data_IF_680735532510
#
_entry.id   IF_680735532510
#
_cell.length_a   1.000
_cell.length_b   1.000
_cell.length_c   1.000
_cell.angle_alpha   90.00
_cell.angle_beta   90.00
_cell.angle_gamma   90.00
#
_symmetry.space_group_name_H-M   'P 1'
#
loop_
_entity.id
_entity.type
_entity.pdbx_description
1 polymer ?
#
# COMPACT_ATOMS: atom_id res chain seq x y z
N UNK A 1 -11.94 -34.64 -9.30
CA UNK A 1 -12.69 -34.20 -8.41
C UNK A 1 -11.71 -34.19 -6.82
N UNK A 2 -11.68 -32.92 -6.32
CA UNK A 2 -10.23 -32.92 -5.00
C UNK A 2 -11.53 -31.87 -4.40
N UNK A 3 -11.43 -32.21 -3.01
CA UNK A 3 -12.29 -31.57 -1.93
C UNK A 3 -10.87 -30.39 -1.25
N UNK A 4 -11.66 -28.47 -1.64
CA UNK A 4 -10.55 -27.54 -1.47
C UNK A 4 -10.82 -27.01 -0.09
N UNK A 5 -10.24 -26.71 0.59
CA UNK A 5 -10.29 -25.69 2.15
C UNK A 5 -9.73 -24.23 1.03
N UNK A 6 -10.15 -22.81 1.55
CA UNK A 6 -10.04 -21.85 1.48
C UNK A 6 -10.05 -21.29 2.71
N UNK A 7 -8.86 -20.75 3.66
CA UNK A 7 -9.20 -19.84 4.44
C UNK A 7 -8.84 -18.57 4.33
N UNK A 8 -9.75 -17.82 4.42
CA UNK A 8 -10.29 -16.22 4.63
C UNK A 8 -11.02 -15.93 3.16
N UNK A 9 -12.03 -14.85 3.53
CA UNK A 9 -12.91 -14.45 2.50
C UNK A 9 -13.02 -13.54 1.77
N UNK A 10 -11.89 -12.71 1.85
CA UNK A 10 -10.79 -11.91 1.30
C UNK A 10 -10.96 -11.66 0.20
N UNK A 11 -10.03 -11.01 -0.52
CA UNK A 11 -10.30 -10.65 -2.10
C UNK A 11 -9.52 -11.83 -3.03
N UNK A 12 -8.54 -12.34 -2.38
CA UNK A 12 -7.60 -13.28 -2.86
C UNK A 12 -8.34 -14.33 -2.82
N UNK A 13 -9.20 -14.79 -1.24
CA UNK A 13 -9.67 -16.42 -1.32
C UNK A 13 -10.71 -16.35 -1.69
N UNK A 14 -11.53 -15.38 -2.39
CA UNK A 14 -13.13 -15.52 -2.83
C UNK A 14 -12.64 -15.64 -4.53
N UNK A 15 -11.36 -15.06 -5.05
CA UNK A 15 -11.27 -15.61 -6.07
C UNK A 15 -10.43 -17.04 -6.23
N UNK A 16 -9.68 -17.40 -5.53
CA UNK A 16 -9.16 -18.77 -5.59
C UNK A 16 -10.17 -19.56 -5.14
N UNK A 17 -11.43 -19.37 -4.58
CA UNK A 17 -12.49 -20.34 -4.49
C UNK A 17 -13.54 -20.21 -5.74
N UNK A 18 -13.45 -19.33 -6.13
CA UNK A 18 -14.46 -19.22 -7.40
C UNK A 18 -13.54 -20.00 -8.59
N UNK A 19 -11.58 -19.81 -8.92
CA UNK A 19 -11.06 -20.35 -9.90
C UNK A 19 -11.12 -22.38 -9.79
N UNK A 20 -11.17 -22.19 -8.20
CA UNK A 20 -10.76 -23.90 -8.17
C UNK A 20 -12.75 -24.64 -8.33
N UNK A 21 -13.59 -23.73 -7.97
CA UNK A 21 -14.83 -24.43 -8.32
C UNK A 21 -14.90 -24.51 -9.60
N UNK A 22 -14.83 -23.39 -10.68
CA UNK A 22 -14.75 -24.03 -11.87
C UNK A 22 -14.23 -24.57 -12.72
N UNK A 23 -12.89 -25.40 -12.17
CA UNK A 23 -12.09 -26.74 -12.51
C UNK A 23 -12.63 -27.19 -12.13
N UNK A 24 -13.89 -27.58 -11.18
CA UNK A 24 -15.03 -28.56 -11.12
C UNK A 24 -14.41 -29.32 -9.58
N UNK A 25 -13.45 -28.91 -8.92
CA UNK A 25 -13.34 -28.86 -7.45
C UNK A 25 -14.73 -28.82 -6.08
N UNK A 26 -14.90 -29.33 -5.17
CA UNK A 26 -15.72 -29.26 -4.40
C UNK A 26 -15.14 -28.31 -3.35
N UNK A 27 -15.51 -26.85 -3.33
CA UNK A 27 -14.60 -25.59 -2.47
C UNK A 27 -15.43 -25.36 -0.83
N UNK A 28 -14.89 -25.35 0.60
CA UNK A 28 -15.11 -25.24 1.28
C UNK A 28 -14.17 -23.49 1.53
N UNK A 29 -15.06 -22.31 1.81
CA UNK A 29 -14.26 -21.47 1.96
C UNK A 29 -14.75 -20.96 3.67
N UNK A 30 -13.60 -21.09 4.53
CA UNK A 30 -14.00 -20.17 6.37
C UNK A 30 -13.41 -19.04 6.22
N UNK A 31 -14.74 -18.51 6.57
CA UNK A 31 -14.51 -16.75 6.98
C UNK A 31 -14.75 -16.77 8.61
N UNK A 32 -13.70 -16.11 9.06
CA UNK A 32 -13.73 -16.00 10.90
C UNK A 32 -14.36 -14.61 11.56
N UNK A 33 -15.17 -13.78 10.28
CA UNK A 33 -16.21 -12.74 10.23
C UNK A 33 -17.23 -13.42 10.17
N UNK A 34 -18.39 -12.43 10.61
CA UNK A 34 -19.57 -12.49 9.95
C UNK A 34 -19.85 -12.08 8.40
N UNK A 35 -19.46 -11.58 7.65
CA UNK A 35 -19.14 -11.20 6.78
C UNK A 35 -17.86 -11.24 5.75
N UNK A 36 -18.16 -11.91 4.60
CA UNK A 36 -16.86 -11.45 3.60
C UNK A 36 -16.33 -10.20 2.80
N UNK A 37 -15.24 -9.84 2.28
CA UNK A 37 -14.65 -8.80 1.79
C UNK A 37 -14.60 -7.75 2.80
N UNK A 38 -14.49 -7.51 3.85
CA UNK A 38 -14.47 -6.63 5.15
C UNK A 38 -12.84 -5.49 4.48
N UNK A 39 -12.34 -5.78 4.10
CA UNK A 39 -10.99 -5.42 3.62
C UNK A 39 -11.39 -4.59 2.50
N UNK A 40 -12.17 -5.12 1.32
CA UNK A 40 -12.54 -4.59 0.38
C UNK A 40 -13.26 -3.40 0.29
N UNK A 41 -14.30 -3.90 1.42
CA UNK A 41 -15.62 -3.08 1.74
C UNK A 41 -15.02 -1.40 2.19
N UNK A 42 -14.05 -1.24 2.77
CA UNK A 42 -12.85 0.18 3.24
C UNK A 42 -11.90 0.30 2.30
N UNK A 43 -11.27 -0.37 1.16
CA UNK A 43 -10.27 0.00 0.64
C UNK A 43 -11.05 1.20 -0.37
N UNK A 44 -10.09 2.11 -1.04
CA UNK A 44 -10.90 3.20 -1.88
C UNK A 44 -11.96 4.31 -1.40
N UNK A 45 -11.60 4.56 0.09
CA UNK A 45 -12.61 5.17 0.81
C UNK A 45 -13.63 4.73 0.68
N UNK A 46 -14.11 3.44 0.45
CA UNK A 46 -15.56 2.63 0.52
C UNK A 46 -16.03 2.67 -0.96
N UNK A 47 -15.13 2.81 -2.04
CA UNK A 47 -15.63 2.82 -3.64
C UNK A 47 -15.02 1.72 -3.92
N UNK A 48 -14.16 1.06 -3.87
CA UNK A 48 -13.22 -0.32 -4.00
C UNK A 48 -12.28 0.21 -5.53
N UNK A 49 -11.16 0.22 -5.12
CA UNK A 49 -10.54 0.42 -6.35
C UNK A 49 -9.79 -0.62 -7.15
N UNK A 50 -10.96 -1.42 -7.65
CA UNK A 50 -10.71 -2.76 -8.38
C UNK A 50 -9.13 -3.64 -8.77
N UNK A 51 -9.07 -2.67 -9.34
CA UNK A 51 -7.19 -2.74 -10.21
C UNK A 51 -6.75 -1.51 -10.77
N UNK A 52 -5.84 -1.38 -11.60
CA UNK A 52 -5.48 -0.50 -12.30
C UNK A 52 -5.48 -1.21 -14.15
N UNK A 53 -5.76 0.12 -15.14
CA UNK A 53 -6.06 -0.46 -16.30
C UNK A 53 -4.82 -0.19 -17.11
N UNK A 54 -3.38 0.00 -16.23
CA UNK A 54 -2.15 0.56 -17.06
C UNK A 54 -1.77 -0.54 -17.42
N UNK A 55 -0.53 -0.92 -18.52
CA UNK A 55 0.28 -1.43 -19.44
C UNK A 55 0.56 -2.95 -18.34
N UNK A 56 1.25 -3.34 -18.60
CA UNK A 56 1.42 -4.45 -17.80
C UNK A 56 3.36 -4.18 -17.46
N UNK A 57 3.73 -3.61 -17.93
CA UNK A 57 5.36 -2.68 -17.67
C UNK A 57 5.06 -1.92 -16.42
N UNK A 58 4.24 -1.16 -16.51
CA UNK A 58 3.36 0.38 -15.46
C UNK A 58 2.82 -0.94 -14.11
N UNK A 59 2.69 -1.91 -14.27
CA UNK A 59 1.85 -3.02 -12.96
C UNK A 59 3.06 -3.61 -12.50
N UNK A 60 4.40 -3.90 -13.17
CA UNK A 60 5.15 -4.60 -12.65
C UNK A 60 6.05 -3.57 -11.65
N UNK A 61 5.90 -2.21 -12.53
CA UNK A 61 6.82 -1.21 -11.56
C UNK A 61 6.50 -0.57 -10.25
N UNK A 62 5.12 -0.49 -10.38
CA UNK A 62 4.38 -0.20 -9.00
C UNK A 62 4.25 -1.46 -8.03
N UNK A 63 4.98 -2.29 -8.48
CA UNK A 63 5.66 -3.94 -7.14
C UNK A 63 6.62 -3.53 -6.35
N UNK A 64 6.70 -3.19 -5.48
CA UNK A 64 7.62 -2.58 -4.73
C UNK A 64 8.86 -4.15 -4.43
N UNK A 65 8.07 -5.45 -3.95
CA UNK A 65 8.37 -5.96 -3.38
C UNK A 65 8.78 -7.33 -4.20
N UNK A 66 9.84 -8.33 -4.53
CA UNK A 66 9.60 -9.36 -5.31
C UNK A 66 8.50 -9.29 -6.63
N UNK A 67 8.57 -8.19 -7.31
CA UNK A 67 7.40 -8.09 -8.79
C UNK A 67 7.89 -9.16 -9.44
N UNK A 68 9.12 -9.53 -9.77
CA UNK A 68 9.42 -11.15 -10.74
C UNK A 68 8.68 -12.29 -10.03
N UNK A 69 8.33 -11.94 -9.17
CA UNK A 69 7.68 -13.57 -8.83
C UNK A 69 6.06 -13.72 -9.38
N UNK A 70 5.65 -12.38 -10.00
CA UNK A 70 4.11 -12.24 -9.81
C UNK A 70 4.11 -12.34 -11.70
N UNK A 71 5.22 -12.56 -12.09
CA UNK A 71 5.46 -12.90 -13.60
C UNK A 71 4.34 -14.12 -14.24
N UNK A 72 4.13 -15.09 -14.07
CA UNK A 72 3.49 -15.96 -14.12
C UNK A 72 1.87 -15.95 -13.76
N UNK A 73 1.46 -15.39 -12.75
CA UNK A 73 0.15 -14.64 -12.40
C UNK A 73 -0.34 -13.70 -12.98
N UNK A 74 0.26 -12.26 -13.23
CA UNK A 74 -0.18 -11.44 -13.93
C UNK A 74 -0.52 -11.68 -15.41
N UNK A 75 0.44 -12.54 -15.65
CA UNK A 75 0.44 -12.91 -17.21
C UNK A 75 -0.93 -14.21 -17.00
N UNK A 76 -1.01 -14.61 -16.31
CA UNK A 76 -2.06 -15.70 -16.22
C UNK A 76 -3.54 -15.46 -15.88
N UNK A 77 -3.43 -14.43 -15.35
CA UNK A 77 -4.94 -13.13 -15.13
C UNK A 77 -4.42 -11.78 -14.85
N UNK A 78 -4.42 -11.40 -15.93
CA UNK A 78 -4.47 -10.24 -16.36
C UNK A 78 -5.43 -8.47 -15.51
N UNK A 79 -4.68 -7.69 -15.59
CA UNK A 79 -5.78 -6.56 -15.02
C UNK A 79 -6.73 -6.24 -16.18
N UNK A 80 -7.08 -6.93 -17.29
CA UNK A 80 -8.16 -6.66 -18.48
C UNK A 80 -9.04 -7.74 -17.38
N UNK A 81 -8.41 -9.06 -17.33
CA UNK A 81 -9.31 -10.02 -17.27
C UNK A 81 -10.46 -9.81 -15.78
N UNK A 82 -9.60 -9.19 -15.12
CA UNK A 82 -10.12 -8.55 -13.38
C UNK A 82 -11.34 -7.60 -13.88
N UNK A 83 -11.33 -6.38 -14.99
CA UNK A 83 -12.05 -5.69 -15.63
C UNK A 83 -13.38 -6.41 -16.14
N UNK A 84 -12.98 -7.50 -17.09
CA UNK A 84 -14.02 -8.45 -17.62
C UNK A 84 -14.70 -8.95 -16.83
N UNK A 85 -14.08 -10.15 -15.64
CA UNK A 85 -14.95 -10.68 -14.86
C UNK A 85 -15.95 -9.67 -14.33
N UNK A 86 -15.56 -8.43 -13.33
CA UNK A 86 -16.22 -8.01 -13.15
C UNK A 86 -17.44 -7.23 -13.76
N UNK A 87 -17.26 -7.15 -14.90
CA UNK A 87 -18.37 -6.71 -15.57
C UNK A 87 -19.58 -7.69 -16.30
N UNK A 88 -18.50 -8.95 -16.65
CA UNK A 88 -19.43 -9.99 -16.87
C UNK A 88 -20.03 -10.48 -15.65
N UNK A 89 -20.04 -10.43 -14.51
CA UNK A 89 -20.57 -10.36 -13.01
C UNK A 89 -21.68 -9.27 -12.60
N UNK A 90 -21.29 -8.51 -13.83
CA UNK A 90 -22.74 -7.41 -13.32
C UNK A 90 -22.62 -6.15 -13.07
N UNK A 91 -21.41 -6.12 -12.51
CA UNK A 91 -20.29 -4.56 -12.00
C UNK A 91 -19.63 -3.37 -12.75
N UNK A 92 -20.61 -2.40 -13.71
CA UNK A 92 -19.82 -1.61 -14.74
C UNK A 92 -18.60 -1.21 -14.66
N UNK A 93 -18.05 -0.62 -14.57
CA UNK A 93 -16.50 0.14 -13.99
C UNK A 93 -16.48 1.09 -15.04
N UNK A 94 -15.46 2.13 -14.40
CA UNK A 94 -14.88 3.63 -15.09
C UNK A 94 -13.16 3.39 -14.56
N UNK A 95 -13.08 3.91 -15.81
CA UNK A 95 -11.02 3.92 -15.20
C UNK A 95 -10.84 5.91 -15.26
N UNK A 96 -10.40 5.97 -13.74
CA UNK A 96 -9.79 7.55 -13.54
C UNK A 96 -8.78 7.56 -13.53
N UNK A 97 -8.10 9.00 -13.31
CA UNK A 97 -6.94 9.68 -13.45
C UNK A 97 -6.13 8.35 -12.96
N UNK A 98 -5.08 8.26 -13.51
CA UNK A 98 -4.00 7.16 -13.24
C UNK A 98 -4.55 6.06 -13.18
N UNK A 99 -5.07 5.57 -14.61
CA UNK A 99 -5.23 4.56 -14.88
C UNK A 99 -6.56 3.16 -13.62
N UNK A 100 -6.40 4.27 -12.67
CA UNK A 100 -7.42 3.69 -11.77
C UNK A 100 -8.96 2.92 -11.84
N UNK A 101 -9.71 1.75 -11.88
CA UNK A 101 -10.61 1.01 -11.84
C UNK A 101 -11.61 0.75 -11.08
N UNK A 102 -12.93 1.93 -11.02
CA UNK A 102 -13.48 1.76 -9.83
C UNK A 102 -14.87 1.54 -10.54
N UNK A 103 -15.88 0.82 -9.38
CA UNK A 103 -17.29 0.33 -9.98
C UNK A 103 -17.84 1.74 -10.37
N UNK A 104 -18.48 2.14 -11.37
CA UNK A 104 -19.28 3.12 -11.34
C UNK A 104 -20.39 3.23 -11.03
N UNK A 105 -20.65 2.34 -9.78
CA UNK A 105 -21.64 2.95 -9.19
C UNK A 105 -21.15 3.32 -7.27
N UNK A 106 -19.72 4.07 -7.67
CA UNK A 106 -18.91 4.21 -6.79
C UNK A 106 -18.81 3.19 -4.93
N UNK A 107 -19.63 1.96 -5.03
CA UNK A 107 -19.62 1.35 -3.66
C UNK A 107 -18.96 0.11 -4.00
N UNK A 108 -18.34 -0.30 -2.97
CA UNK A 108 -17.07 -1.47 -3.05
C UNK A 108 -18.25 -2.74 -2.39
N UNK A 109 -19.52 -2.16 -2.26
CA UNK A 109 -20.36 -3.41 -1.48
C UNK A 109 -20.69 -4.15 -2.79
N UNK A 110 -20.61 -3.28 -4.31
CA UNK A 110 -21.29 -4.13 -5.47
C UNK A 110 -20.27 -5.57 -5.89
N UNK A 111 -19.12 -4.39 -5.53
CA UNK A 111 -18.33 -5.55 -6.02
C UNK A 111 -18.05 -6.83 -4.87
N UNK A 112 -18.37 -6.59 -3.56
CA UNK A 112 -18.29 -7.85 -3.04
C UNK A 112 -19.61 -8.61 -3.16
N UNK A 113 -20.88 -7.73 -3.80
CA UNK A 113 -22.05 -9.22 -3.91
C UNK A 113 -21.88 -9.49 -5.46
N UNK A 114 -21.02 -9.39 -6.31
CA UNK A 114 -20.83 -9.87 -7.19
C UNK A 114 -19.93 -11.25 -7.27
N UNK A 115 -18.79 -11.31 -6.58
CA UNK A 115 -17.88 -11.65 -5.96
C UNK A 115 -18.81 -13.44 -4.89
N UNK A 116 -19.88 -12.88 -4.21
CA UNK A 116 -20.93 -13.71 -3.35
C UNK A 116 -21.56 -14.57 -4.75
N UNK A 117 -22.10 -13.46 -5.52
CA UNK A 117 -23.21 -14.35 -6.35
C UNK A 117 -22.13 -14.97 -7.24
N UNK A 118 -20.95 -15.31 -7.52
CA UNK A 118 -20.17 -16.14 -8.38
C UNK A 118 -19.79 -17.32 -7.84
N UNK A 119 -19.19 -17.23 -5.87
CA UNK A 119 -19.03 -18.20 -5.71
C UNK A 119 -20.14 -19.10 -5.25
N UNK A 120 -21.40 -18.33 -5.06
CA UNK A 120 -22.52 -19.45 -5.07
C UNK A 120 -22.95 -20.02 -6.38
N UNK A 121 -23.26 -19.48 -7.45
CA UNK A 121 -22.89 -20.01 -8.90
C UNK A 121 -22.23 -21.11 -9.09
N UNK A 122 -20.75 -21.38 -8.72
CA UNK A 122 -20.09 -22.27 -8.73
C UNK A 122 -20.30 -23.29 -7.73
N UNK A 123 -20.73 -23.14 -6.92
CA UNK A 123 -21.22 -24.02 -5.96
C UNK A 123 -20.29 -23.75 -4.51
N UNK A 124 -19.92 -22.92 -4.46
CA UNK A 124 -18.70 -22.59 -3.12
C UNK A 124 -19.49 -22.66 -2.24
N UNK A 125 -19.19 -23.63 -0.62
CA UNK A 125 -19.59 -23.70 0.52
C UNK A 125 -18.78 -22.58 1.15
N UNK A 126 -19.82 -21.57 1.42
CA UNK A 126 -19.21 -20.40 2.77
C UNK A 126 -19.59 -20.84 4.13
N UNK A 127 -18.58 -20.92 4.67
CA UNK A 127 -18.36 -21.09 6.27
C UNK A 127 -17.78 -19.62 7.16
N UNK A 128 -19.17 -18.61 7.49
CA UNK A 128 -18.87 -17.48 8.07
C UNK A 128 -18.74 -17.69 9.82
N UNK A 129 -18.18 -16.71 10.44
CA UNK A 129 -18.13 -16.88 11.74
C UNK A 129 -17.36 -18.05 11.88
N UNK A 130 -16.29 -18.43 11.51
CA UNK A 130 -15.69 -20.07 11.74
C UNK A 130 -14.00 -20.18 11.25
N UNK A 131 -13.62 -19.82 12.46
CA UNK A 131 -12.12 -18.98 12.43
C UNK A 131 -11.52 -20.82 12.28
N UNK A 132 -9.87 -20.60 11.64
CA UNK A 132 -9.22 -21.54 11.29
C UNK A 132 -8.20 -21.29 12.53
N UNK A 133 -7.86 -22.27 13.18
CA UNK A 133 -6.71 -21.93 14.31
C UNK A 133 -5.76 -22.67 13.70
N UNK A 134 -5.15 -23.52 12.86
CA UNK A 134 -3.96 -24.37 12.49
C UNK A 134 -4.43 -24.90 11.02
N UNK A 135 -3.26 -25.11 10.41
CA UNK A 135 -3.29 -25.96 9.12
C UNK A 135 -2.05 -26.84 9.63
N UNK A 136 -2.29 -28.15 8.68
CA UNK A 136 -1.20 -29.23 9.36
C UNK A 136 -0.75 -30.03 8.44
N UNK A 137 0.48 -30.21 8.61
CA UNK A 137 1.12 -31.04 7.03
C UNK A 137 1.38 -32.44 8.01
N UNK A 138 1.57 -33.65 7.00
CA UNK A 138 2.14 -34.80 7.58
C UNK A 138 3.32 -35.05 6.30
N UNK A 139 4.31 -35.21 6.45
CA UNK A 139 5.54 -36.15 5.70
C UNK A 139 5.29 -34.98 4.29
N UNK A 140 5.59 -34.04 4.58
CA UNK A 140 5.46 -33.07 3.69
C UNK A 140 4.50 -32.82 2.33
N UNK A 141 3.00 -33.43 3.30
CA UNK A 141 1.87 -33.01 2.59
C UNK A 141 0.45 -32.31 3.34
N UNK A 142 -0.36 -31.45 2.67
CA UNK A 142 -1.15 -31.10 3.66
C UNK A 142 -1.61 -32.17 3.93
N UNK A 143 -2.55 -32.13 5.28
CA UNK A 143 -3.19 -33.08 5.61
C UNK A 143 -4.77 -32.59 6.17
N UNK A 144 -5.21 -31.46 7.25
CA UNK A 144 -6.34 -31.14 7.93
C UNK A 144 -5.92 -29.92 8.03
N UNK A 145 -7.34 -28.87 8.10
CA UNK A 145 -7.32 -27.83 9.44
C UNK A 145 -8.29 -28.02 10.64
N UNK A 146 -7.08 -27.50 11.55
CA UNK A 146 -8.42 -27.57 12.76
C UNK A 146 -9.22 -25.82 13.13
N UNK A 147 -10.29 -26.54 13.26
CA UNK A 147 -11.21 -25.04 13.54
C UNK A 147 -11.02 -24.57 15.36
N UNK A 148 -11.29 -23.55 15.30
CA UNK A 148 -11.06 -23.04 16.90
C UNK A 148 -12.06 -23.84 17.62
N UNK A 149 -13.15 -24.31 17.90
CA UNK A 149 -14.08 -25.33 18.46
C UNK A 149 -13.44 -26.71 18.56
N UNK A 150 -11.98 -26.76 18.31
CA UNK A 150 -10.93 -27.86 18.03
C UNK A 150 -11.41 -29.18 16.93
N UNK A 151 -12.44 -28.90 15.95
CA UNK A 151 -13.34 -29.89 15.07
C UNK A 151 -12.24 -29.90 13.81
N UNK A 152 -11.97 -30.67 13.19
CA UNK A 152 -10.99 -31.17 12.23
C UNK A 152 -11.53 -31.49 11.04
N UNK A 153 -10.83 -30.72 9.93
CA UNK A 153 -11.51 -30.86 8.82
C UNK A 153 -10.52 -31.17 7.26
N UNK A 154 -10.62 -32.70 7.30
CA UNK A 154 -9.66 -33.01 5.89
C UNK A 154 -10.05 -32.25 4.30
N UNK A 155 -8.85 -32.54 3.76
CA UNK A 155 -9.23 -32.02 2.32
C UNK A 155 -7.63 -32.43 1.77
N UNK A 156 -7.91 -32.81 -0.31
CA UNK A 156 -6.90 -32.75 -0.75
C UNK A 156 -5.57 -31.53 -0.95
N UNK A 157 -6.35 -30.31 -0.99
CA UNK A 157 -6.11 -28.62 -0.72
C UNK A 157 -6.15 -28.00 0.07
N UNK A 158 -5.07 -26.97 0.55
CA UNK A 158 -5.56 -25.87 1.81
C UNK A 158 -5.03 -24.95 0.89
N UNK A 159 -5.80 -23.21 0.29
CA UNK A 159 -5.76 -21.85 0.21
C UNK A 159 -5.65 -21.23 1.34
N UNK A 160 -4.37 -21.10 1.63
CA UNK A 160 -4.31 -19.79 2.49
C UNK A 160 -3.98 -18.38 2.33
N UNK A 161 -5.16 -17.64 2.11
CA UNK A 161 -5.71 -16.60 1.94
C UNK A 161 -6.26 -15.75 3.32
N UNK A 162 -5.46 -15.52 3.94
CA UNK A 162 -6.14 -14.42 5.45
C UNK A 162 -5.45 -13.17 5.36
N UNK A 163 -4.78 -12.80 4.57
CA UNK A 163 -4.26 -11.38 4.59
C UNK A 163 -3.05 -10.79 5.26
N UNK A 164 -2.65 -9.95 5.60
CA UNK A 164 -1.58 -9.67 6.40
C UNK A 164 -1.80 -8.84 7.51
N UNK A 165 -1.64 -8.01 8.12
CA UNK A 165 -1.98 -6.76 9.89
C UNK A 165 -1.98 -5.91 9.00
N UNK A 166 -2.30 -5.53 8.43
CA UNK A 166 -3.16 -4.18 8.29
C UNK A 166 -4.68 -3.93 8.33
N UNK A 167 -4.96 -3.16 8.90
CA UNK A 167 -6.91 -2.97 9.08
C UNK A 167 -6.96 -4.17 10.04
N UNK A 168 -6.40 -4.81 11.19
CA UNK A 168 -6.94 -6.10 11.93
C UNK A 168 -8.22 -6.00 11.96
N UNK A 169 -9.03 -4.97 12.46
CA UNK A 169 -10.55 -5.09 12.56
C UNK A 169 -11.14 -6.04 11.18
N UNK A 170 -10.64 -6.24 10.00
CA UNK A 170 -11.01 -6.42 8.63
C UNK A 170 -11.21 -8.48 9.19
N UNK A 171 -10.14 -8.63 10.02
CA UNK A 171 -9.71 -9.98 10.34
C UNK A 171 -7.90 -10.50 9.57
N UNK A 172 -7.56 -9.19 9.47
CA UNK A 172 -6.05 -9.21 9.04
C UNK A 172 -5.12 -9.21 10.50
N UNK A 173 -5.17 -10.26 11.23
CA UNK A 173 -4.83 -10.59 12.62
C UNK A 173 -3.42 -11.18 12.10
N UNK A 174 -2.54 -11.95 11.08
CA UNK A 174 -1.35 -12.62 10.70
C UNK A 174 -1.62 -14.17 11.00
N UNK A 175 -2.58 -14.44 10.74
CA UNK A 175 -3.20 -15.74 11.04
C UNK A 175 -2.31 -16.73 10.16
N UNK A 176 -2.14 -16.18 8.96
CA UNK A 176 -1.55 -16.51 7.74
C UNK A 176 -0.36 -17.33 8.15
N UNK A 177 0.35 -16.29 8.58
CA UNK A 177 1.87 -16.43 8.84
C UNK A 177 2.26 -17.36 10.04
N UNK A 178 1.60 -17.16 10.83
CA UNK A 178 1.35 -18.28 12.08
C UNK A 178 1.10 -20.07 10.99
N UNK A 179 0.32 -19.91 10.28
CA UNK A 179 0.51 -21.19 9.89
C UNK A 179 1.16 -21.46 8.87
N UNK A 180 2.11 -20.48 8.26
CA UNK A 180 3.07 -21.30 7.44
C UNK A 180 4.30 -21.42 8.36
N UNK A 181 4.49 -20.60 9.60
CA UNK A 181 5.62 -20.90 10.60
C UNK A 181 5.17 -22.24 11.19
N UNK A 182 4.58 -22.91 11.34
CA UNK A 182 4.05 -23.79 12.03
C UNK A 182 4.59 -25.43 10.91
N UNK A 183 4.08 -24.77 9.37
CA UNK A 183 4.09 -25.42 9.04
C UNK A 183 6.02 -26.20 7.80
N UNK A 184 6.64 -25.15 8.55
CA UNK A 184 8.25 -24.38 8.37
C UNK A 184 8.55 -23.64 7.62
N UNK A 185 7.73 -22.61 6.56
CA UNK A 185 7.97 -22.15 6.29
C UNK A 185 8.54 -21.05 6.83
N UNK A 186 9.32 -20.10 6.13
CA UNK A 186 9.92 -18.59 6.77
C UNK A 186 8.67 -17.29 6.57
N UNK A 187 8.72 -16.55 7.34
CA UNK A 187 7.78 -15.98 7.14
C UNK A 187 9.06 -14.39 7.48
N UNK A 188 9.63 -13.55 6.44
CA UNK A 188 10.14 -11.91 6.16
C UNK A 188 9.48 -11.26 7.11
N UNK A 189 9.95 -10.34 8.23
CA UNK A 189 9.84 -9.37 8.79
C UNK A 189 8.62 -8.49 8.46
N UNK A 190 7.45 -8.36 9.07
CA UNK A 190 6.78 -7.47 9.03
C UNK A 190 6.57 -5.70 9.12
N UNK A 191 6.19 -5.06 8.00
CA UNK A 191 5.95 -3.22 8.21
C UNK A 191 5.11 -3.12 7.64
N UNK A 192 4.39 -2.02 8.79
CA UNK A 192 3.45 -1.49 8.02
C UNK A 192 3.62 -0.21 6.66
N UNK A 193 3.18 -0.46 5.41
CA UNK A 193 3.08 0.02 3.98
C UNK A 193 2.33 0.80 4.12
N UNK A 194 2.64 1.54 2.49
CA UNK A 194 1.37 2.88 2.28
C UNK A 194 0.93 3.59 3.49
N UNK A 195 1.64 3.92 4.24
CA UNK A 195 1.11 4.52 6.15
C UNK A 195 2.38 5.92 5.98
N UNK A 196 1.50 6.80 6.60
CA UNK A 196 1.66 7.99 7.02
C UNK A 196 3.09 8.05 7.78
N UNK A 197 3.86 9.32 7.87
CA UNK A 197 4.94 9.18 8.55
C UNK A 197 5.06 10.21 9.74
N UNK A 198 6.19 9.40 10.63
CA UNK A 198 6.23 11.04 11.68
C UNK A 198 7.35 11.50 11.80
N UNK A 199 6.66 13.01 12.10
CA UNK A 199 8.23 13.63 12.13
C UNK A 199 8.70 14.74 13.44
N UNK A 200 10.22 14.80 13.47
CA UNK A 200 10.38 15.62 15.11
C UNK A 200 9.92 17.26 15.54
N UNK A 201 9.89 17.56 13.99
CA UNK A 201 9.75 19.29 14.63
C UNK A 201 8.33 19.37 14.75
N UNK A 202 8.43 19.86 15.95
CA UNK A 202 7.35 20.93 16.17
C UNK A 202 6.18 21.67 16.15
N UNK A 203 6.95 22.47 14.86
CA UNK A 203 6.07 23.48 13.93
C UNK A 203 4.90 22.50 13.24
N UNK A 204 5.45 21.19 12.98
CA UNK A 204 4.48 20.24 11.57
C UNK A 204 2.97 20.38 12.18
N UNK A 205 2.71 20.66 13.48
CA UNK A 205 1.20 20.72 13.95
C UNK A 205 0.82 22.18 13.51
N UNK A 206 1.28 22.87 13.79
CA UNK A 206 0.71 24.53 13.00
C UNK A 206 0.75 23.97 11.51
N UNK A 207 0.88 23.43 10.67
CA UNK A 207 0.87 22.83 8.90
C UNK A 207 -0.12 22.06 8.95
N UNK A 208 -0.57 21.33 9.99
CA UNK A 208 -1.93 20.50 10.01
C UNK A 208 -3.05 20.95 9.01
N UNK A 209 -3.33 19.90 8.15
CA UNK A 209 -4.20 19.80 7.34
C UNK A 209 -3.92 20.88 5.93
N UNK A 210 -2.96 21.81 5.67
CA UNK A 210 -2.44 21.85 4.37
C UNK A 210 -1.35 21.21 3.49
N UNK A 211 -2.33 20.52 2.36
CA UNK A 211 -1.84 19.94 1.03
C UNK A 211 -0.74 20.90 -0.13
N UNK A 212 0.66 20.51 -0.24
CA UNK A 212 1.37 20.58 -1.40
C UNK A 212 0.92 20.32 -1.96
N UNK A 213 0.57 20.61 -3.41
CA UNK A 213 0.81 19.95 -4.96
C UNK A 213 1.93 20.68 -5.41
N UNK A 214 2.39 19.67 -6.36
CA UNK A 214 3.43 19.55 -7.26
C UNK A 214 4.49 20.33 -6.91
N UNK A 215 5.13 19.25 -5.77
CA UNK A 215 6.47 19.62 -4.65
C UNK A 215 7.54 18.16 -5.37
N UNK A 216 8.28 18.11 -5.09
CA UNK A 216 9.34 17.17 -5.13
C UNK A 216 9.91 16.64 -3.95
N UNK A 217 9.79 15.59 -3.47
CA UNK A 217 10.31 15.02 -1.75
C UNK A 217 11.07 14.13 -2.08
N UNK A 218 12.27 14.06 -1.05
CA UNK A 218 13.51 12.99 -1.46
C UNK A 218 13.45 12.40 0.33
N UNK A 219 13.56 11.19 -0.04
CA UNK A 219 13.87 10.62 1.49
C UNK A 219 15.59 10.54 1.44
N UNK A 220 15.91 10.78 2.30
CA UNK A 220 17.68 10.88 2.63
C UNK A 220 17.94 9.88 4.07
N UNK A 221 18.95 8.85 3.80
CA UNK A 221 20.04 8.18 4.81
C UNK A 221 21.17 9.37 4.75
N UNK A 222 21.23 9.94 5.68
CA UNK A 222 22.59 10.62 5.46
C UNK A 222 22.57 11.51 4.16
N UNK A 223 23.76 10.92 3.48
CA UNK A 223 24.01 11.70 2.07
C UNK A 223 23.17 10.47 0.87
N UNK A 224 22.70 9.68 1.22
CA UNK A 224 22.15 8.52 0.48
C UNK A 224 20.45 8.76 -0.04
N UNK A 225 20.42 9.01 -1.37
CA UNK A 225 18.63 8.84 -1.40
C UNK A 225 18.25 7.55 -1.59
N UNK A 226 16.95 7.43 -1.01
CA UNK A 226 16.31 6.43 -0.74
C UNK A 226 15.11 6.43 -1.49
N UNK A 227 14.68 7.20 -1.72
CA UNK A 227 13.62 7.68 -2.63
C UNK A 227 13.27 9.14 -2.90
N UNK A 228 12.79 8.89 -4.42
CA UNK A 228 12.41 10.28 -4.88
C UNK A 228 11.27 10.68 -6.32
N UNK A 229 10.63 11.28 -5.69
CA UNK A 229 9.01 11.73 -6.66
C UNK A 229 8.32 12.90 -6.24
N UNK A 230 7.98 13.02 -7.54
CA UNK A 230 6.77 14.61 -7.53
C UNK A 230 5.31 14.06 -7.67
N UNK A 231 4.74 15.11 -6.72
CA UNK A 231 3.18 14.71 -6.36
C UNK A 231 2.90 15.43 -5.36
N UNK A 232 1.86 15.18 -4.75
CA UNK A 232 0.96 15.88 -3.73
C UNK A 232 1.70 15.26 -2.36
N UNK A 233 1.19 15.98 -1.55
CA UNK A 233 1.62 15.81 0.52
C UNK A 233 0.98 16.62 0.98
N UNK A 234 0.64 16.05 2.22
CA UNK A 234 -0.18 16.14 3.32
C UNK A 234 0.27 16.60 4.40
N UNK A 235 0.46 17.53 5.45
CA UNK A 235 1.12 17.77 6.60
C UNK A 235 -0.55 17.41 7.63
N UNK A 236 0.01 16.76 8.77
CA UNK A 236 -1.10 16.18 9.71
C UNK A 236 -0.18 16.60 11.00
N UNK A 237 -0.81 16.17 12.14
CA UNK A 237 -0.10 17.19 13.44
C UNK A 237 0.70 15.84 13.91
N UNK A 238 1.01 14.75 13.66
CA UNK A 238 2.12 14.29 13.44
C UNK A 238 3.48 13.97 12.57
N UNK A 239 3.20 14.44 11.75
CA UNK A 239 4.05 14.33 10.68
C UNK A 239 3.29 14.60 9.36
N UNK A 240 3.28 13.72 8.37
CA UNK A 240 3.51 13.96 6.55
C UNK A 240 2.83 12.48 6.13
N UNK A 241 1.80 12.91 5.28
CA UNK A 241 0.94 11.88 4.36
C UNK A 241 0.66 12.01 3.31
N UNK A 242 -0.36 11.55 2.65
CA UNK A 242 -0.54 12.17 1.18
C UNK A 242 0.25 11.04 0.06
N UNK A 243 -0.50 11.15 -1.09
CA UNK A 243 0.07 10.06 -1.62
C UNK A 243 1.49 9.88 -2.36
N UNK A 244 2.04 11.08 -2.26
CA UNK A 244 3.77 10.61 -2.33
C UNK A 244 4.32 10.48 -1.00
N UNK A 245 3.97 10.78 -0.14
CA UNK A 245 4.46 9.89 1.45
C UNK A 245 4.00 8.21 1.63
N UNK A 246 2.82 8.23 1.23
CA UNK A 246 2.46 7.46 1.57
C UNK A 246 3.04 6.05 0.70
N UNK A 247 3.05 6.74 -1.07
CA UNK A 247 4.14 5.76 -1.77
C UNK A 247 6.09 5.88 -1.19
N UNK A 248 5.92 6.73 -0.88
CA UNK A 248 7.54 6.63 0.00
C UNK A 248 7.83 5.24 1.07
N UNK A 249 6.43 5.83 1.86
CA UNK A 249 6.78 4.43 2.87
C UNK A 249 7.25 3.23 2.56
N UNK A 250 6.45 2.95 1.59
CA UNK A 250 6.82 1.29 0.92
C UNK A 250 8.36 1.11 0.32
N UNK A 251 8.94 2.35 0.31
CA UNK A 251 10.07 2.38 -0.07
C UNK A 251 11.20 1.84 1.51
N UNK A 252 11.03 2.64 2.25
CA UNK A 252 11.91 3.13 3.35
C UNK A 252 11.09 2.55 4.79
N UNK A 253 10.49 1.85 4.74
CA UNK A 253 10.34 1.36 6.15
C UNK A 253 11.14 0.22 6.92
N UNK A 254 11.68 -0.09 6.18
CA UNK A 254 13.24 -0.87 6.62
C UNK A 254 14.13 -0.07 6.97
N UNK A 255 14.21 1.18 6.75
CA UNK A 255 15.22 1.63 7.01
C UNK A 255 15.67 2.48 8.07
N UNK A 256 14.19 2.62 8.95
CA UNK A 256 13.51 3.63 9.99
C UNK A 256 14.70 2.42 11.40
N UNK A 257 15.17 1.64 10.32
CA UNK A 257 16.02 0.45 11.95
C UNK A 257 17.39 0.52 11.19
N UNK A 258 18.63 0.49 12.28
CA UNK A 258 19.79 0.28 11.94
C UNK A 258 20.08 -1.62 11.99
N UNK A 259 21.09 -2.05 11.06
CA UNK A 259 21.99 -3.27 11.01
C UNK A 259 22.01 -4.01 12.64
N UNK A 260 21.64 -3.22 13.82
CA UNK A 260 21.52 -3.69 15.03
C UNK A 260 19.83 -3.35 15.58
N UNK A 261 19.35 -3.51 14.59
CA UNK A 261 18.17 -2.96 14.89
C UNK A 261 17.84 -2.10 16.11
N UNK A 262 18.36 -1.11 15.83
CA UNK A 262 17.79 0.31 16.65
C UNK A 262 17.45 1.45 15.70
N UNK A 263 16.67 2.19 16.55
CA UNK A 263 15.78 3.56 15.49
C UNK A 263 16.69 4.22 15.41
N UNK A 264 16.56 4.27 14.04
CA UNK A 264 17.11 5.34 12.99
C UNK A 264 16.00 6.56 12.80
N UNK A 265 17.03 7.60 12.82
CA UNK A 265 16.11 8.44 12.06
C UNK A 265 16.25 9.17 9.93
N UNK A 266 15.70 9.64 9.34
CA UNK A 266 15.92 9.82 7.72
C UNK A 266 15.35 11.41 7.68
N UNK A 267 16.05 12.20 6.84
CA UNK A 267 15.52 13.28 6.33
C UNK A 267 14.94 13.06 5.22
N UNK A 268 13.59 13.99 5.68
CA UNK A 268 12.54 14.54 4.70
C UNK A 268 12.93 15.39 3.82
N UNK A 269 13.69 15.90 2.67
CA UNK A 269 13.67 17.13 1.59
C UNK A 269 12.85 17.06 0.79
N UNK A 270 11.92 18.54 0.73
CA UNK A 270 11.05 19.18 -0.73
C UNK A 270 11.33 20.18 -1.15
N UNK A 271 11.55 20.00 -2.56
CA UNK A 271 11.27 21.15 -2.72
C UNK A 271 10.25 21.72 -3.39
N UNK A 272 9.98 23.04 -2.75
CA UNK A 272 8.62 23.61 -3.03
C UNK A 272 8.56 24.17 -4.59
N UNK A 273 9.15 24.18 -5.53
CA UNK A 273 8.85 24.48 -6.57
C UNK A 273 10.06 24.13 -7.47
N UNK A 274 9.80 22.84 -7.92
CA UNK A 274 10.37 21.94 -8.99
C UNK A 274 10.83 22.23 -10.52
N UNK A 275 9.67 22.84 -10.06
CA UNK A 275 9.83 23.63 -11.95
C UNK A 275 11.07 24.98 -12.12
N UNK A 276 11.23 25.30 -11.15
CA UNK A 276 12.66 26.40 -11.43
C UNK A 276 13.77 25.81 -10.47
N UNK A 277 14.79 26.12 -11.33
CA UNK A 277 16.23 25.85 -10.90
C UNK A 277 16.53 27.12 -9.45
N UNK A 278 17.55 26.61 -8.64
CA UNK A 278 17.80 27.70 -7.46
C UNK A 278 18.05 29.12 -8.41
N UNK A 279 18.68 29.39 -9.14
CA UNK A 279 19.61 30.49 -10.33
C UNK A 279 17.92 31.35 -10.42
N UNK A 280 17.08 30.21 -11.18
CA UNK A 280 15.72 30.66 -11.44
C UNK A 280 15.06 31.38 -10.49
N UNK A 281 14.53 30.57 -9.27
CA UNK A 281 14.20 31.27 -8.36
C UNK A 281 14.42 31.98 -7.27
N UNK A 282 16.15 32.42 -7.52
CA UNK A 282 16.47 33.94 -6.93
C UNK A 282 16.33 34.51 -7.81
N UNK A 283 16.04 34.82 -8.92
CA UNK A 283 15.72 35.91 -10.19
C UNK A 283 14.40 36.02 -9.55
N UNK A 284 12.87 34.80 -9.50
CA UNK A 284 11.92 35.20 -9.62
C UNK A 284 11.82 36.26 -7.99
N UNK A 285 12.42 35.86 -7.16
CA UNK A 285 12.50 36.41 -5.79
C UNK A 285 12.86 37.72 -5.40
N UNK A 286 13.85 38.03 -6.64
CA UNK A 286 14.40 39.23 -6.62
C UNK A 286 13.34 40.33 -7.35
N UNK A 287 12.76 39.42 -8.40
CA UNK A 287 11.69 40.83 -8.95
C UNK A 287 10.56 41.13 -8.32
N UNK A 288 10.17 39.91 -7.43
CA UNK A 288 9.24 39.92 -6.31
C UNK A 288 9.25 40.97 -5.13
N UNK A 289 10.53 40.99 -4.95
CA UNK A 289 11.26 42.13 -4.08
C UNK A 289 11.16 43.35 -4.83
N UNK A 290 11.87 43.38 -5.52
CA UNK A 290 11.76 44.68 -6.34
C UNK A 290 9.93 45.59 -6.24
N UNK A 291 9.12 44.30 -6.68
CA UNK A 291 8.14 44.64 -7.35
C UNK A 291 7.09 45.43 -5.47
N UNK A 292 7.91 44.87 -4.35
CA UNK A 292 7.27 45.19 -2.92
C UNK A 292 8.48 45.80 -2.48
N UNK A 293 9.80 46.40 -2.65
CA UNK A 293 10.47 47.60 -2.23
C UNK A 293 10.25 47.89 -0.78
N UNK A 294 9.41 48.47 -0.40
CA UNK A 294 9.38 49.35 0.53
C UNK A 294 8.51 48.18 1.97
N UNK A 295 8.45 47.34 1.26
CA UNK A 295 7.22 46.03 1.82
C UNK A 295 8.37 45.48 3.15
N UNK A 296 7.67 44.90 4.36
CA UNK A 296 8.20 44.37 5.25
C UNK A 296 8.31 42.75 4.52
N UNK A 297 9.67 42.03 5.04
CA UNK A 297 9.48 40.81 4.35
C UNK A 297 8.51 39.63 4.09
N UNK A 298 7.75 40.25 5.76
CA UNK A 298 6.72 38.60 5.93
C UNK A 298 5.33 39.09 5.19
N UNK A 299 5.22 40.22 4.41
CA UNK A 299 4.27 40.92 3.32
C UNK A 299 4.70 40.66 2.22
N UNK A 300 5.71 40.48 1.95
CA UNK A 300 6.58 40.13 0.65
C UNK A 300 6.46 38.63 -0.10
N UNK A 301 6.15 38.30 0.63
CA UNK A 301 6.23 36.25 0.48
C UNK A 301 5.14 35.79 0.27
N UNK A 302 4.04 36.45 0.17
CA UNK A 302 2.75 35.96 0.87
C UNK A 302 2.02 34.94 -0.85
N UNK A 303 2.67 35.81 -1.80
CA UNK A 303 2.80 35.12 -3.14
C UNK A 303 3.57 34.01 -3.11
N UNK A 304 4.51 33.54 -2.40
CA UNK A 304 5.25 32.55 -2.78
C UNK A 304 4.47 31.15 -2.08
N UNK A 305 3.57 31.24 -0.75
CA UNK A 305 3.37 30.01 -0.54
C UNK A 305 2.02 30.36 0.12
N UNK A 306 1.37 28.80 0.42
CA UNK A 306 -0.08 29.00 0.76
C UNK A 306 0.01 29.70 2.56
N UNK A 307 -0.95 30.30 2.84
CA UNK A 307 -0.99 31.08 3.73
C UNK A 307 -0.47 30.64 4.87
N UNK A 308 -0.82 29.14 5.12
CA UNK A 308 -0.69 28.02 6.77
C UNK A 308 1.06 27.99 6.43
N UNK A 309 1.83 28.13 5.40
CA UNK A 309 3.51 27.79 5.78
C UNK A 309 3.99 29.08 5.80
N UNK A 310 3.85 30.01 5.28
CA UNK A 310 4.50 31.50 5.68
C UNK A 310 4.94 31.59 7.29
N UNK A 311 4.60 31.34 8.35
CA UNK A 311 5.16 31.95 9.52
C UNK A 311 6.39 30.67 9.21
N UNK A 312 6.07 29.80 8.92
CA UNK A 312 7.15 28.52 9.49
C UNK A 312 8.68 28.80 8.36
N UNK A 313 8.12 29.46 7.30
CA UNK A 313 8.95 29.83 6.68
C UNK A 313 9.96 31.40 6.66
N UNK A 314 8.97 31.92 7.26
CA UNK A 314 9.32 33.32 8.36
C UNK A 314 10.62 32.74 9.23
N UNK A 315 10.52 31.46 10.14
CA UNK A 315 11.09 30.72 11.06
C UNK A 315 11.88 30.29 10.82
N UNK A 316 12.24 29.56 9.82
CA UNK A 316 12.98 28.91 8.97
C UNK A 316 13.85 29.74 8.08
N UNK A 317 13.80 30.92 7.97
CA UNK A 317 14.11 31.72 7.12
C UNK A 317 15.84 32.57 7.57
N UNK A 318 15.51 33.02 8.64
CA UNK A 318 16.79 33.62 8.94
C UNK A 318 16.62 35.00 8.46
N UNK A 319 15.65 35.58 8.44
CA UNK A 319 15.43 37.12 7.51
C UNK A 319 14.11 37.46 9.06
N UNK A 320 14.76 38.56 9.45
CA UNK A 320 13.73 39.50 10.23
C UNK A 320 12.59 39.62 9.37
N UNK A 321 11.37 39.05 10.22
CA UNK A 321 10.13 39.56 9.47
C UNK A 321 9.69 40.71 9.35
N UNK A 322 10.31 41.92 9.92
CA UNK A 322 10.16 43.21 10.01
C UNK A 322 10.85 43.82 9.17
N UNK A 323 12.17 43.30 8.78
CA UNK A 323 13.11 43.86 7.39
C UNK A 323 12.48 44.18 6.08
N UNK A 324 12.59 45.42 5.94
CA UNK A 324 11.87 45.88 4.56
C UNK A 324 13.00 44.93 3.35
N UNK A 325 12.05 44.37 2.14
CA UNK A 325 13.07 43.51 1.14
C UNK A 325 14.52 44.62 0.57
N UNK A 326 14.25 45.70 0.44
CA UNK A 326 14.92 46.29 -0.41
C UNK A 326 16.49 46.55 0.76
N UNK A 327 16.20 45.77 1.98
CA UNK A 327 17.42 45.92 3.18
C UNK A 327 17.98 44.69 3.35
N UNK A 328 17.44 43.57 2.33
CA UNK A 328 17.91 42.20 2.40
C UNK A 328 19.26 42.13 1.34
N UNK A 329 20.24 41.30 2.32
CA UNK A 329 21.11 40.95 1.78
C UNK A 329 21.05 39.95 0.60
N UNK A 330 21.98 39.76 -0.30
CA UNK A 330 22.44 38.77 -1.52
C UNK A 330 22.22 37.76 -0.84
N UNK A 331 22.89 37.13 0.21
CA UNK A 331 23.38 36.33 0.79
C UNK A 331 22.18 35.52 1.35
N UNK A 332 21.19 36.36 2.38
CA UNK A 332 19.96 35.93 3.26
C UNK A 332 19.17 35.85 2.08
N UNK A 333 18.87 36.68 1.40
CA UNK A 333 17.97 36.12 -0.04
C UNK A 333 18.46 34.71 -0.75
N UNK A 334 19.90 34.93 -0.66
CA UNK A 334 20.00 32.88 -1.41
C UNK A 334 20.10 31.96 -0.15
N UNK A 335 20.39 32.18 0.75
CA UNK A 335 19.89 31.09 1.84
C UNK A 335 18.21 30.79 1.70
N UNK A 336 17.45 31.84 1.62
CA UNK A 336 15.86 31.60 1.73
C UNK A 336 15.60 30.77 0.74
N UNK A 337 16.00 30.89 -0.80
CA UNK A 337 15.77 30.34 -1.68
C UNK A 337 16.16 28.88 -1.74
N UNK A 338 17.54 28.56 -1.53
CA UNK A 338 17.66 27.36 -0.42
C UNK A 338 17.18 26.43 0.18
N UNK A 339 16.19 27.17 1.44
CA UNK A 339 15.62 26.67 2.24
C UNK A 339 13.95 26.04 1.62
N UNK A 340 14.14 27.02 0.50
CA UNK A 340 12.87 26.33 -0.51
C UNK A 340 12.96 25.63 -1.47
N UNK A 341 14.02 25.04 -1.91
CA UNK A 341 14.44 24.70 -2.42
C UNK A 341 14.66 22.84 -1.94
N UNK A 342 15.39 22.99 -0.51
CA UNK A 342 15.70 21.95 0.26
C UNK A 342 14.67 22.34 1.46
N UNK A 343 13.28 22.33 1.78
CA UNK A 343 12.93 22.21 2.89
C UNK A 343 12.84 20.99 3.30
N UNK A 344 13.58 20.64 4.41
CA UNK A 344 13.86 19.71 5.21
C UNK A 344 12.68 19.25 6.77
N UNK A 345 12.97 18.17 7.10
CA UNK A 345 12.12 17.32 8.42
C UNK A 345 12.74 16.62 8.88
N UNK A 346 13.02 15.61 10.04
CA UNK A 346 13.41 14.47 10.56
C UNK A 346 12.48 13.80 10.77
N UNK A 347 12.01 12.60 9.65
CA UNK A 347 11.42 11.48 9.78
C UNK A 347 11.91 10.48 10.95
N UNK A 348 10.70 10.16 12.00
CA UNK A 348 11.24 9.30 13.24
C UNK A 348 10.46 8.01 12.56
N UNK A 349 9.90 7.88 12.09
CA UNK A 349 9.11 6.57 11.40
C UNK A 349 7.87 6.49 10.74
N UNK A 350 7.07 5.02 10.88
CA UNK A 350 6.11 5.15 10.70
C UNK A 350 5.05 5.02 11.52
N UNK A 351 4.09 5.04 10.98
CA UNK A 351 2.82 5.35 11.42
C UNK A 351 2.67 3.36 11.40
N UNK A 352 1.53 3.09 12.32
CA UNK A 352 1.24 1.38 13.05
C UNK A 352 0.38 1.35 12.22
N UNK A 353 -0.04 -0.66 11.74
CA UNK A 353 -1.14 -1.09 11.73
C UNK A 353 -2.12 -0.87 11.27
N UNK A 354 -2.93 0.01 12.08
CA UNK A 354 -4.00 0.68 12.29
C UNK A 354 -4.63 1.36 10.83
N UNK A 355 -3.02 2.11 10.79
CA UNK A 355 -2.84 3.42 9.56
C UNK A 355 -2.39 3.09 8.33
N UNK A 356 -1.95 1.87 8.24
CA UNK A 356 -1.18 1.27 7.34
C UNK A 356 -2.39 0.51 6.08
N UNK A 357 -1.90 1.08 4.92
CA UNK A 357 -3.35 0.10 3.79
C UNK A 357 -2.92 -1.41 3.34
N UNK A 358 -1.66 -1.27 3.37
CA UNK A 358 -1.09 -2.87 3.56
C UNK A 358 0.27 -3.34 4.36
N UNK A 359 0.56 -4.74 4.56
CA UNK A 359 1.40 -5.30 4.93
C UNK A 359 2.76 -5.30 4.55
N UNK A 360 3.95 -4.94 4.27
CA UNK A 360 4.86 -5.52 3.52
C UNK A 360 5.91 -6.38 4.48
N UNK A 361 5.91 -7.47 3.82
CA UNK A 361 6.31 -8.63 4.10
C UNK A 361 5.65 -9.92 4.49
N UNK A 362 6.02 -11.49 5.04
CA UNK A 362 5.14 -12.24 4.65
C UNK A 362 5.49 -13.49 4.74
N UNK A 363 5.13 -14.25 3.93
CA UNK A 363 5.64 -15.56 3.78
C UNK A 363 6.39 -15.62 2.73
N UNK A 364 7.77 -16.22 2.64
CA UNK A 364 8.58 -15.99 1.86
C UNK A 364 8.51 -16.66 0.47
N UNK A 365 7.93 -15.61 -0.64
CA UNK A 365 7.79 -16.40 -2.38
C UNK A 365 9.05 -16.99 -2.58
N UNK A 366 9.89 -17.01 -2.03
CA UNK A 366 11.24 -18.14 -2.13
C UNK A 366 10.88 -19.47 -2.66
N UNK A 367 9.91 -19.80 -1.18
CA UNK A 367 9.82 -21.44 -1.45
C UNK A 367 8.09 -21.41 -1.53
N UNK A 368 7.84 -20.78 -2.46
CA UNK A 368 6.56 -20.95 -2.86
C UNK A 368 6.84 -21.08 -5.00
N UNK A 369 5.67 -21.64 -5.64
CA UNK A 369 6.04 -21.90 -6.87
C UNK A 369 5.10 -20.56 -7.41
N UNK A 370 6.26 -19.86 -8.88
CA UNK A 370 5.32 -18.61 -9.56
C UNK A 370 4.19 -19.05 -9.49
N UNK A 371 3.80 -20.32 -10.41
CA UNK A 371 3.11 -20.66 -11.46
C UNK A 371 1.42 -20.91 -10.65
N UNK A 372 1.95 -21.68 -9.78
CA UNK A 372 1.21 -22.87 -9.11
C UNK A 372 0.55 -21.65 -7.93
N UNK A 373 1.31 -21.04 -6.68
CA UNK A 373 1.03 -20.65 -5.57
C UNK A 373 1.34 -21.58 -4.88
N UNK A 374 1.70 -22.84 -5.26
CA UNK A 374 2.06 -24.23 -4.00
C UNK A 374 2.86 -23.88 -3.35
N UNK A 375 3.29 -24.25 -2.16
CA UNK A 375 4.49 -24.46 -1.24
C UNK A 375 5.13 -25.65 -1.45
N UNK A 376 6.39 -25.02 -2.24
CA UNK A 376 7.76 -25.91 -2.20
C UNK A 376 7.79 -26.91 -1.17
N UNK A 377 7.31 -26.58 0.46
CA UNK A 377 7.60 -27.89 1.13
C UNK A 377 6.96 -28.31 1.91
N UNK A 378 5.33 -27.91 1.04
CA UNK A 378 4.16 -29.13 1.63
C UNK A 378 3.30 -29.04 0.40
N UNK A 379 3.34 -30.08 -0.19
CA UNK A 379 2.48 -30.31 -1.19
C UNK A 379 0.85 -30.33 -0.40
N UNK A 380 0.38 -29.79 -1.54
CA UNK A 380 -1.12 -29.39 -1.52
C UNK A 380 -1.71 -27.98 -0.51
N UNK A 381 -0.69 -27.18 -0.23
CA UNK A 381 -0.60 -26.29 0.59
C UNK A 381 -0.51 -25.30 -0.73
N UNK A 382 -1.42 -23.65 -0.50
CA UNK A 382 -1.08 -22.74 -1.33
C UNK A 382 -1.51 -22.08 -0.88
N UNK A 383 -0.58 -20.49 -1.04
CA UNK A 383 -0.96 -19.01 -0.65
C UNK A 383 -1.53 -18.19 -1.45
N UNK A 384 -1.76 -17.17 -1.16
CA UNK A 384 -2.39 -16.19 -1.94
C UNK A 384 -2.67 -14.51 -1.76
N UNK A 385 -2.51 -13.62 -2.25
CA UNK A 385 -2.62 -12.28 -1.56
C UNK A 385 -1.75 -11.43 -0.59
N UNK A 386 -2.22 -10.91 -0.10
CA UNK A 386 -1.17 -10.12 0.80
C UNK A 386 -0.47 -11.16 2.04
N UNK A 387 -1.06 -12.23 2.33
CA UNK A 387 -0.11 -12.72 3.56
C UNK A 387 1.50 -13.59 2.36
N UNK A 388 1.27 -13.40 1.16
CA UNK A 388 2.68 -13.81 0.22
C UNK A 388 3.58 -12.19 0.67
N UNK A 389 4.85 -12.23 0.75
CA UNK A 389 6.07 -10.87 1.11
C UNK A 389 5.68 -10.58 -0.52
N UNK A 390 4.86 -9.44 -0.62
CA UNK A 390 4.44 -8.98 -2.20
C UNK A 390 3.77 -7.75 -1.48
N UNK A 391 4.19 -6.58 -2.65
CA UNK A 391 3.62 -5.63 -1.50
C UNK A 391 3.97 -4.38 -3.05
N UNK A 392 2.81 -3.68 -3.60
CA UNK A 392 2.75 -2.63 -3.99
C UNK A 392 1.93 -1.51 -3.95
N UNK A 393 2.46 -0.49 -4.68
CA UNK A 393 2.03 0.94 -4.59
C UNK A 393 0.24 1.59 -4.29
N UNK A 394 0.08 2.38 -4.30
CA UNK A 394 -1.67 2.63 -4.01
C UNK A 394 -1.46 2.70 -5.88
N UNK A 395 -3.33 2.59 -6.11
CA UNK A 395 -3.43 2.62 -7.37
C UNK A 395 -4.40 1.52 -7.74
N UNK A 396 -4.69 0.01 -7.35
CA UNK A 396 -5.29 -0.63 -7.56
C UNK A 396 -4.60 -2.03 -7.71
N UNK A 397 -3.00 -2.01 -7.35
CA UNK A 397 -2.31 -2.39 -7.44
C UNK A 397 -2.47 -4.03 -6.46
N UNK A 398 -2.26 -3.86 -5.31
CA UNK A 398 -2.44 -4.48 -4.50
C UNK A 398 -3.70 -5.36 -4.37
N UNK A 399 -4.93 -5.23 -5.12
CA UNK A 399 -5.40 -5.91 -5.06
C UNK A 399 -5.66 -7.00 -6.59
N UNK A 400 -4.97 -6.37 -7.67
CA UNK A 400 -4.33 -6.96 -9.08
C UNK A 400 -3.68 -8.17 -8.31
N UNK A 401 -2.74 -7.89 -7.15
CA UNK A 401 -1.96 -8.84 -6.71
C UNK A 401 -2.62 -9.99 -6.33
N UNK A 402 -3.82 -9.75 -5.48
CA UNK A 402 -4.76 -10.73 -4.49
C UNK A 402 -5.66 -11.30 -5.84
N UNK A 403 -5.74 -11.00 -6.87
CA UNK A 403 -6.85 -11.28 -7.79
C UNK A 403 -5.84 -12.70 -8.26
N UNK A 404 -5.04 -11.96 -9.27
CA UNK A 404 -3.90 -12.73 -10.16
C UNK A 404 -3.39 -13.82 -9.16
N UNK A 405 -2.53 -14.09 -7.62
CA UNK A 405 -2.55 -15.34 -7.14
C UNK A 405 -3.72 -16.20 -6.64
N UNK A 406 -4.79 -15.58 -6.39
CA UNK A 406 -5.73 -16.06 -5.60
C UNK A 406 -6.33 -17.09 -7.26
N UNK A 407 -6.91 -16.30 -8.28
CA UNK A 407 -6.68 -16.96 -9.78
C UNK A 407 -5.91 -18.16 -9.99
N UNK A 408 -4.63 -17.80 -9.77
CA UNK A 408 -3.28 -18.90 -9.81
C UNK A 408 -3.23 -20.30 -8.77
N UNK A 409 -3.10 -20.10 -8.05
CA UNK A 409 -3.67 -21.00 -7.10
C UNK A 409 -4.63 -21.87 -6.84
N UNK A 410 -6.25 -20.97 -7.10
CA UNK A 410 -7.42 -21.89 -7.63
C UNK A 410 -7.11 -22.96 -8.35
N UNK A 411 -6.41 -22.48 -9.50
CA UNK A 411 -6.76 -22.88 -11.16
C UNK A 411 -5.43 -24.06 -11.26
N UNK A 412 -4.44 -23.91 -10.21
CA UNK A 412 -3.65 -24.82 -10.56
C UNK A 412 -3.96 -26.20 -9.65
N UNK A 413 -4.63 -26.47 -8.71
CA UNK A 413 -5.14 -27.41 -8.61
C UNK A 413 -5.55 -28.75 -9.00
N UNK A 414 -5.15 -29.73 -9.07
CA UNK A 414 -5.63 -31.23 -9.80
C UNK A 414 -6.68 -31.74 -9.43
#
# INVERSE_FOLDING_TARGET
MSHVIVVGGGAAGMFAAIAAAKNGHQVTLYEKNEKLGKKIFITGKGRCNITNAADMEELFDAVVTNSKFLYSSFYGYTNQNVIDFFEDAGVPVKIERGNRVFPTSDHSSDVIRALEREMKKVGVKVCLNTEVKSVEAEKGKFNKVVLKDTTTQTADACIVATGGLSYRSTGSTGDGFRFAENVGHKVTQCFPSLVPMETKEPWICELQGLSLRNVEAKILDGKKELYKDFGEMLFTHFGVSGPLIISASSYVGKKFMDKKGQKKELTLEIDLKPALTEEQLDQRVLRDFEENHNRQFKNAITKLFPTKLIPVMLELGGIDPEKKVNSIEKEERKQFVHLIKHFRMTLTGLRDYPEAIITKGGVNVKEIDPGTMESKLVKGLYFAGEVLDLDALTGGFNLQIAWSTGYAAGNAIQ
#
